data_IF_912368284984
#
_entry.id   IF_912368284984
#
_cell.length_a   1.000
_cell.length_b   1.000
_cell.length_c   1.000
_cell.angle_alpha   90.00
_cell.angle_beta   90.00
_cell.angle_gamma   90.00
#
_symmetry.space_group_name_H-M   'P 1'
#
loop_
_entity.id
_entity.type
_entity.pdbx_description
1 polymer ?
#
# COMPACT_ATOMS: atom_id res chain seq x y z
N UNK A 1 -10.58 -9.77 18.61
CA UNK A 1 -11.37 -9.46 17.28
C UNK A 1 -11.71 -7.98 17.17
N UNK A 2 -11.19 -7.86 15.85
CA UNK A 2 -10.96 -6.23 14.87
C UNK A 2 -11.90 -5.21 15.31
N UNK A 3 -12.42 -3.76 15.65
CA UNK A 3 -12.77 -3.25 15.89
C UNK A 3 -13.71 -2.83 14.88
N UNK A 4 -15.10 -3.09 14.92
CA UNK A 4 -15.82 -2.76 13.96
C UNK A 4 -16.02 -1.16 14.34
N UNK A 5 -16.40 -0.29 13.02
CA UNK A 5 -16.70 0.96 13.45
C UNK A 5 -17.90 1.33 12.45
N UNK A 6 -19.40 1.33 13.37
CA UNK A 6 -20.56 1.66 12.32
C UNK A 6 -20.81 3.26 12.27
N UNK A 7 -21.20 2.79 11.02
CA UNK A 7 -21.95 3.68 10.20
C UNK A 7 -21.42 4.39 9.33
N UNK A 8 -21.55 4.96 8.68
CA UNK A 8 -20.86 5.43 7.37
C UNK A 8 -19.73 6.73 7.46
N UNK A 9 -18.23 5.67 7.26
CA UNK A 9 -17.34 6.55 7.56
C UNK A 9 -16.11 6.60 6.27
N UNK A 10 -14.75 7.15 6.17
CA UNK A 10 -14.34 8.16 5.11
C UNK A 10 -12.97 7.68 5.39
N UNK A 11 -11.86 8.16 5.01
CA UNK A 11 -10.69 8.62 5.28
C UNK A 11 -10.14 9.94 4.75
N UNK A 12 -9.60 10.37 5.34
CA UNK A 12 -9.13 11.67 5.52
C UNK A 12 -7.59 11.74 5.56
N UNK A 13 -7.13 11.90 4.34
CA UNK A 13 -5.43 12.92 4.09
C UNK A 13 -5.11 13.82 3.21
N UNK A 14 -4.67 14.64 3.53
CA UNK A 14 -3.93 16.07 2.79
C UNK A 14 -2.92 16.06 2.02
N UNK A 15 -2.60 16.02 0.82
CA UNK A 15 -1.96 16.47 -0.63
C UNK A 15 -2.11 15.18 -1.29
N UNK A 16 -1.04 15.30 -1.75
CA UNK A 16 -0.72 13.48 -2.84
C UNK A 16 -0.50 12.67 -1.84
N UNK A 17 -0.60 10.94 -2.16
CA UNK A 17 -0.36 10.32 -1.78
C UNK A 17 -0.03 9.34 -3.10
N UNK A 18 -0.03 7.96 -2.65
CA UNK A 18 0.88 6.71 -3.79
C UNK A 18 -0.11 5.40 -3.45
N UNK A 19 -0.78 5.13 -4.37
CA UNK A 19 -1.07 3.52 -3.79
C UNK A 19 -0.07 2.33 -4.82
N UNK A 20 0.34 2.20 -4.15
CA UNK A 20 1.26 0.70 -4.57
C UNK A 20 0.64 -0.71 -4.62
N UNK A 21 0.26 -1.45 -5.44
CA UNK A 21 -0.05 -2.65 -5.52
C UNK A 21 0.96 -3.34 -5.93
N UNK A 22 1.32 -4.90 -4.99
CA UNK A 22 2.38 -5.65 -5.81
C UNK A 22 1.78 -6.78 -4.90
N UNK A 23 2.42 -7.98 -6.02
CA UNK A 23 1.59 -9.15 -5.83
C UNK A 23 2.60 -10.50 -6.07
N UNK A 24 2.42 -11.26 -5.68
CA UNK A 24 3.38 -12.57 -6.40
C UNK A 24 2.76 -13.74 -6.15
N UNK A 25 2.93 -14.39 -7.81
CA UNK A 25 2.22 -15.84 -7.88
C UNK A 25 2.93 -17.04 -8.40
N UNK A 26 2.59 -17.92 -7.53
CA UNK A 26 3.53 -19.40 -7.55
C UNK A 26 2.86 -19.91 -8.72
N UNK A 27 4.16 -20.07 -9.61
CA UNK A 27 3.37 -21.09 -11.00
C UNK A 27 3.83 -22.56 -11.12
N UNK A 28 4.91 -23.04 -10.22
CA UNK A 28 5.62 -23.92 -9.77
C UNK A 28 5.41 -24.40 -8.47
N UNK A 29 4.81 -24.66 -7.89
CA UNK A 29 4.36 -24.68 -6.02
C UNK A 29 5.39 -26.20 -5.66
N UNK A 30 5.75 -26.72 -6.42
CA UNK A 30 6.28 -27.77 -5.92
C UNK A 30 7.94 -27.72 -6.17
N UNK A 31 8.44 -25.98 -6.48
CA UNK A 31 9.54 -25.32 -6.10
C UNK A 31 9.79 -24.59 -5.04
N UNK A 32 9.37 -25.35 -3.65
CA UNK A 32 9.57 -23.97 -2.08
C UNK A 32 10.72 -23.24 -2.37
N UNK A 33 11.89 -23.27 -2.35
CA UNK A 33 12.88 -23.06 -2.78
C UNK A 33 13.09 -22.06 -3.29
N UNK A 34 11.93 -21.95 -4.64
CA UNK A 34 12.29 -20.46 -5.63
C UNK A 34 11.12 -19.66 -5.10
N UNK A 35 10.12 -20.01 -4.15
CA UNK A 35 8.91 -18.74 -4.00
C UNK A 35 9.38 -18.67 -1.99
N UNK A 36 9.68 -19.40 -1.79
CA UNK A 36 9.72 -19.00 -0.18
C UNK A 36 10.96 -17.78 0.30
N UNK A 37 11.63 -17.87 -0.47
CA UNK A 37 12.44 -16.47 -0.09
C UNK A 37 11.39 -15.15 -0.68
N UNK A 38 11.23 -15.36 -1.61
CA UNK A 38 10.53 -14.07 -2.43
C UNK A 38 9.24 -13.86 -0.86
N UNK A 39 8.66 -14.65 -0.52
CA UNK A 39 7.46 -14.45 0.43
C UNK A 39 7.79 -13.88 1.44
N UNK A 40 8.90 -14.57 1.89
CA UNK A 40 9.96 -14.21 3.65
C UNK A 40 11.32 -12.87 2.86
N UNK A 41 10.99 -12.31 2.11
CA UNK A 41 11.63 -11.42 1.77
C UNK A 41 10.75 -9.92 1.85
N UNK A 42 9.28 -10.12 1.46
CA UNK A 42 7.97 -9.33 1.16
C UNK A 42 8.12 -9.33 2.91
N UNK A 43 7.66 -10.15 3.54
CA UNK A 43 7.34 -10.11 5.14
C UNK A 43 8.10 -9.25 5.85
N UNK A 44 9.87 -9.12 5.33
CA UNK A 44 10.78 -9.06 6.23
C UNK A 44 10.77 -7.12 5.51
N UNK A 45 10.49 -6.70 4.51
CA UNK A 45 10.46 -5.50 3.70
C UNK A 45 9.35 -4.85 4.53
N UNK A 46 8.31 -5.16 4.66
CA UNK A 46 7.17 -4.24 5.17
C UNK A 46 7.07 -4.16 6.61
N UNK A 47 8.20 -5.30 7.53
CA UNK A 47 8.35 -4.89 8.69
C UNK A 47 9.82 -3.81 9.01
N UNK A 48 10.35 -3.63 7.88
CA UNK A 48 11.10 -2.59 7.89
C UNK A 48 10.58 -1.00 8.16
N UNK A 49 9.22 -1.15 7.12
CA UNK A 49 8.08 0.00 6.64
C UNK A 49 7.59 0.21 7.87
N UNK A 50 7.00 -0.83 8.48
CA UNK A 50 6.00 -0.54 9.90
C UNK A 50 7.05 -0.25 10.91
N UNK A 51 8.43 -0.25 10.99
CA UNK A 51 9.40 -0.04 11.82
C UNK A 51 10.02 1.74 11.68
N UNK A 52 9.93 2.30 10.46
CA UNK A 52 10.35 3.53 9.81
C UNK A 52 9.36 3.97 9.20
N UNK A 53 8.79 5.13 9.92
CA UNK A 53 7.92 5.80 9.25
C UNK A 53 8.36 6.96 8.71
N UNK A 54 9.50 7.12 8.69
CA UNK A 54 10.81 8.21 7.87
C UNK A 54 10.83 8.06 6.17
N UNK A 55 10.32 6.24 6.06
CA UNK A 55 10.55 6.00 4.64
C UNK A 55 9.12 6.42 4.06
N UNK A 56 8.23 7.11 4.46
CA UNK A 56 6.97 7.38 3.93
C UNK A 56 6.26 6.94 3.63
N UNK A 57 6.35 5.38 4.19
CA UNK A 57 5.13 4.30 4.26
C UNK A 57 3.87 4.35 4.92
N UNK A 58 2.59 4.91 5.12
CA UNK A 58 1.73 5.21 5.75
C UNK A 58 1.10 4.16 6.08
N UNK A 59 0.93 3.21 5.78
CA UNK A 59 -0.17 1.62 5.88
C UNK A 59 -0.74 0.61 4.86
N UNK A 60 -1.08 -0.50 4.83
CA UNK A 60 -1.64 -1.18 3.54
C UNK A 60 -1.79 -2.80 4.43
N UNK A 61 -2.31 -3.27 3.65
CA UNK A 61 -2.86 -4.90 3.69
C UNK A 61 -2.54 -5.70 2.61
N UNK A 62 -3.09 -6.93 3.09
CA UNK A 62 -2.86 -7.96 2.16
C UNK A 62 -4.11 -8.91 2.09
N UNK A 63 -4.23 -9.28 0.88
CA UNK A 63 -5.24 -10.01 0.62
C UNK A 63 -4.42 -11.69 -0.02
N UNK A 64 -5.16 -12.42 -0.17
CA UNK A 64 -5.29 -13.74 -0.66
C UNK A 64 -6.12 -14.05 -1.54
N UNK A 65 -5.72 -14.12 -2.73
CA UNK A 65 -6.64 -14.31 -3.87
C UNK A 65 -5.95 -15.70 -4.59
N UNK A 66 -7.28 -15.89 -5.91
CA UNK A 66 -6.55 -17.17 -6.53
C UNK A 66 -5.18 -17.37 -7.11
N UNK A 67 -5.21 -15.82 -7.38
CA UNK A 67 -4.44 -15.76 -8.64
C UNK A 67 -2.79 -15.33 -7.72
N UNK A 68 -2.71 -15.47 -6.44
CA UNK A 68 -1.53 -15.24 -5.35
C UNK A 68 -1.69 -14.42 -4.65
N UNK A 69 -1.25 -13.94 -4.02
CA UNK A 69 -1.33 -12.59 -2.64
C UNK A 69 -1.04 -11.75 -3.21
N UNK A 70 -1.57 -10.41 -2.83
CA UNK A 70 -1.74 -8.90 -3.31
C UNK A 70 -1.39 -7.95 -1.84
N UNK A 71 -0.39 -6.86 -2.24
CA UNK A 71 -0.19 -6.41 -1.37
C UNK A 71 -0.89 -4.75 -1.66
N UNK A 72 -1.60 -4.13 -0.99
CA UNK A 72 -1.86 -2.52 -1.12
C UNK A 72 -1.12 -1.93 -0.45
N UNK A 73 -0.22 -1.21 -0.58
CA UNK A 73 0.65 0.30 0.10
C UNK A 73 0.18 1.29 -0.16
N UNK A 74 0.11 2.17 1.03
CA UNK A 74 0.16 3.12 1.00
C UNK A 74 1.23 4.17 1.26
N UNK A 75 1.33 5.09 0.18
CA UNK A 75 2.85 6.04 0.51
C UNK A 75 2.47 7.03 0.55
N UNK A 76 3.44 8.25 1.22
CA UNK A 76 2.83 9.83 1.21
C UNK A 76 3.90 10.09 0.02
N UNK A 77 5.22 10.05 -0.89
CA UNK A 77 5.31 9.98 -2.13
C UNK A 77 5.76 8.97 -2.77
N UNK A 78 5.83 9.36 -4.24
CA UNK A 78 6.84 8.93 -4.95
C UNK A 78 8.43 8.52 -5.08
N UNK A 79 8.46 9.84 -4.36
CA UNK A 79 10.21 10.18 -4.13
C UNK A 79 10.75 9.31 -3.15
N UNK A 80 9.70 9.06 -1.83
CA UNK A 80 10.32 8.31 -0.49
C UNK A 80 9.48 6.15 -1.04
N UNK A 81 8.52 6.29 -1.88
CA UNK A 81 8.78 5.24 -2.49
C UNK A 81 9.91 4.33 -3.23
N UNK A 82 10.04 5.54 -4.72
CA UNK A 82 11.58 5.05 -5.14
C UNK A 82 12.85 5.16 -4.22
N UNK A 83 12.96 5.48 -3.28
CA UNK A 83 14.31 5.42 -2.15
C UNK A 83 14.00 4.34 -1.54
N UNK A 84 12.90 3.71 -0.75
CA UNK A 84 12.73 2.33 -0.13
C UNK A 84 13.34 1.55 -1.29
N UNK A 85 12.58 1.18 -2.41
CA UNK A 85 13.48 0.30 -3.69
C UNK A 85 14.60 0.42 -3.94
N UNK A 86 15.41 1.87 -4.08
CA UNK A 86 16.60 1.46 -4.96
C UNK A 86 17.36 1.56 -3.54
N UNK A 87 17.87 1.72 -2.19
CA UNK A 87 18.67 1.99 -1.51
C UNK A 87 18.65 0.38 -0.88
N UNK A 88 20.53 0.56 -1.11
CA UNK A 88 21.05 -1.04 -1.04
C UNK A 88 21.31 -1.30 0.53
N UNK A 89 20.78 -0.24 1.33
CA UNK A 89 21.00 -0.68 3.25
C UNK A 89 19.39 -1.40 2.96
N UNK A 90 18.53 -1.02 2.43
CA UNK A 90 17.08 -1.47 2.49
C UNK A 90 16.54 -2.56 1.99
N UNK A 91 15.79 -3.69 2.62
CA UNK A 91 15.62 -4.96 2.39
C UNK A 91 15.13 -5.27 1.01
N UNK A 92 14.56 -4.32 0.27
CA UNK A 92 14.10 -4.42 -1.11
C UNK A 92 15.22 -4.72 -2.66
N UNK A 93 16.27 -3.91 -2.34
CA UNK A 93 17.22 -4.07 -3.84
C UNK A 93 18.06 -5.13 -3.03
N UNK A 94 18.61 -6.09 -1.99
CA UNK A 94 19.04 -7.16 -2.15
C UNK A 94 17.82 -8.50 -2.12
N UNK A 95 16.57 -7.98 -1.92
CA UNK A 95 15.98 -9.48 -2.20
C UNK A 95 15.98 -9.08 -3.53
N UNK A 96 15.59 -8.62 -4.32
CA UNK A 96 14.89 -8.31 -5.49
C UNK A 96 16.75 -9.13 -7.12
N UNK A 97 18.09 -8.40 -6.15
CA UNK A 97 18.84 -9.12 -6.74
C UNK A 97 19.01 -10.77 -6.50
N UNK A 98 18.59 -11.57 -5.62
CA UNK A 98 18.32 -12.42 -5.27
C UNK A 98 17.53 -13.20 -5.87
N UNK A 99 16.08 -12.78 -6.45
CA UNK A 99 14.98 -12.73 -7.04
C UNK A 99 15.33 -13.14 -8.36
N UNK A 100 16.52 -12.11 -9.13
CA UNK A 100 16.54 -12.23 -10.08
C UNK A 100 17.62 -13.12 -10.68
N UNK A 101 18.75 -13.57 -9.69
CA UNK A 101 19.64 -14.68 -9.59
C UNK A 101 18.86 -15.92 -9.76
N UNK A 102 18.10 -15.99 -8.65
CA UNK A 102 16.81 -17.41 -8.42
C UNK A 102 16.21 -17.77 -9.69
N UNK A 103 15.31 -17.14 -10.07
CA UNK A 103 14.15 -17.29 -10.75
C UNK A 103 14.13 -16.36 -12.17
N UNK A 104 14.62 -15.09 -11.72
CA UNK A 104 14.79 -14.41 -13.11
C UNK A 104 13.81 -14.60 -14.39
N UNK A 105 13.71 -14.58 -15.32
CA UNK A 105 12.74 -14.67 -16.58
C UNK A 105 12.30 -16.24 -16.74
N UNK A 106 12.92 -17.14 -15.45
CA UNK A 106 12.49 -18.60 -15.64
C UNK A 106 10.79 -18.92 -15.98
N UNK A 107 10.21 -17.99 -15.24
CA UNK A 107 8.39 -18.11 -15.21
C UNK A 107 8.37 -19.29 -13.81
N UNK A 108 9.08 -19.74 -13.02
CA UNK A 108 8.72 -20.36 -11.51
C UNK A 108 8.24 -19.72 -10.41
N UNK A 109 8.18 -18.31 -10.56
CA UNK A 109 7.75 -17.40 -9.62
C UNK A 109 7.59 -16.12 -10.85
N UNK A 110 6.13 -15.60 -10.36
CA UNK A 110 5.50 -13.96 -11.14
C UNK A 110 5.57 -13.21 -9.82
N UNK A 111 6.13 -11.90 -10.32
CA UNK A 111 5.83 -10.68 -9.27
C UNK A 111 5.64 -9.76 -10.08
N UNK A 112 4.22 -9.04 -9.61
CA UNK A 112 4.01 -7.79 -10.70
C UNK A 112 3.94 -6.40 -9.23
N UNK A 113 3.56 -5.05 -10.10
CA UNK A 113 3.33 -3.98 -9.04
C UNK A 113 2.81 -2.83 -10.38
N UNK A 114 1.87 -1.70 -9.74
CA UNK A 114 1.46 -1.02 -10.49
C UNK A 114 1.35 -0.02 -9.25
N UNK A 115 1.86 1.59 -10.08
CA UNK A 115 2.00 2.71 -9.03
C UNK A 115 0.99 3.76 -9.27
N UNK A 116 0.19 3.79 -8.58
CA UNK A 116 -0.73 5.17 -9.04
C UNK A 116 -0.51 6.25 -7.78
N UNK A 117 -0.14 7.53 -8.36
CA UNK A 117 0.21 8.74 -8.19
C UNK A 117 -1.51 9.42 -7.79
N UNK A 118 -1.78 9.53 -6.53
CA UNK A 118 -3.89 10.19 -6.60
C UNK A 118 -3.26 11.42 -5.69
N UNK A 119 -3.71 12.44 -7.29
CA UNK A 119 -3.60 13.71 -5.87
C UNK A 119 -5.26 14.55 -5.25
N UNK A 120 -4.73 15.41 -5.24
CA UNK A 120 -6.00 16.14 -4.08
C UNK A 120 -7.54 15.63 -4.82
N UNK A 121 -8.80 15.25 -4.08
CA UNK A 121 -9.76 15.22 -5.08
C UNK A 121 -9.56 14.29 -6.26
N UNK A 122 -8.74 13.74 -6.80
CA UNK A 122 -8.62 12.32 -7.43
C UNK A 122 -9.37 10.89 -7.07
N UNK A 123 -9.87 11.12 -5.35
CA UNK A 123 -10.16 9.96 -4.78
C UNK A 123 -11.04 10.05 -4.11
N UNK A 124 -12.22 8.94 -3.65
CA UNK A 124 -12.86 8.52 -2.88
C UNK A 124 -12.50 7.10 -2.32
N UNK A 125 -13.49 7.16 -0.77
CA UNK A 125 -13.10 6.01 -0.09
C UNK A 125 -14.56 6.14 1.13
N UNK A 126 -15.16 5.04 1.11
CA UNK A 126 -16.56 5.19 2.20
C UNK A 126 -16.54 3.68 2.73
N UNK A 127 -16.62 3.72 3.89
CA UNK A 127 -16.80 2.12 4.94
C UNK A 127 -17.82 2.12 5.80
N UNK A 128 -18.52 1.24 5.06
CA UNK A 128 -19.76 1.33 6.23
C UNK A 128 -19.92 0.09 7.05
N UNK A 129 -19.58 -0.09 8.44
CA UNK A 129 -19.58 -1.02 9.56
C UNK A 129 -19.07 -2.12 9.11
N UNK A 130 -17.80 -1.41 8.93
CA UNK A 130 -16.26 -2.10 8.89
C UNK A 130 -15.09 -1.78 9.76
N UNK A 131 -14.35 -2.77 10.31
CA UNK A 131 -12.96 -2.31 10.56
C UNK A 131 -12.43 -1.67 9.72
N UNK A 132 -11.35 -1.11 10.23
CA UNK A 132 -10.39 0.25 9.77
C UNK A 132 -9.49 -0.74 8.27
N UNK A 133 -10.02 -0.25 6.95
CA UNK A 133 -9.74 -1.29 5.80
C UNK A 133 -8.96 -0.31 4.61
N UNK A 134 -8.26 -0.72 3.87
CA UNK A 134 -7.56 -0.19 2.48
C UNK A 134 -7.12 1.71 3.12
N UNK A 135 -7.38 3.06 2.62
CA UNK A 135 -6.92 3.92 2.85
C UNK A 135 -7.04 4.39 4.17
N UNK A 136 -8.34 3.94 4.99
CA UNK A 136 -8.57 4.31 6.95
C UNK A 136 -7.66 3.63 7.72
N UNK A 137 -6.17 2.79 6.97
CA UNK A 137 -6.04 1.60 7.81
C UNK A 137 -4.07 2.87 7.92
N UNK A 138 -4.11 3.92 7.13
CA UNK A 138 -3.49 4.44 6.43
C UNK A 138 -3.55 5.85 7.10
N UNK A 139 -4.73 6.41 7.44
CA UNK A 139 -5.24 7.82 7.35
C UNK A 139 -5.93 8.23 8.26
N UNK A 140 -6.55 9.04 8.83
CA UNK A 140 -7.93 9.52 9.79
C UNK A 140 -8.93 8.34 9.53
N UNK A 141 -9.88 7.89 10.29
CA UNK A 141 -10.75 7.59 9.27
C UNK A 141 -11.84 7.85 10.43
N UNK A 142 -12.74 8.94 9.86
CA UNK A 142 -13.94 9.70 10.18
C UNK A 142 -14.98 9.39 9.87
N UNK A 143 -15.87 10.12 9.78
CA UNK A 143 -17.61 10.16 9.62
C UNK A 143 -17.63 10.87 8.03
N UNK A 144 -18.42 10.12 7.66
CA UNK A 144 -18.95 10.96 5.98
C UNK A 144 -18.72 12.44 6.23
N UNK A 145 -20.18 12.47 7.51
CA UNK A 145 -20.43 13.63 7.15
C UNK A 145 -19.55 15.00 7.55
N UNK A 146 -18.45 14.65 8.35
CA UNK A 146 -17.19 15.37 8.38
C UNK A 146 -16.95 15.76 7.07
N UNK A 147 -16.82 15.02 5.74
CA UNK A 147 -16.25 15.23 4.69
C UNK A 147 -17.39 15.76 3.31
N UNK A 148 -18.17 15.25 3.89
CA UNK A 148 -19.60 15.65 2.60
C UNK A 148 -20.49 14.33 2.55
N UNK A 149 -21.83 14.67 2.09
CA UNK A 149 -22.68 13.52 1.84
C UNK A 149 -21.99 12.49 0.56
N UNK A 150 -22.15 13.69 -0.35
CA UNK A 150 -22.11 13.49 -1.76
C UNK A 150 -20.56 12.94 -2.02
N UNK A 151 -20.45 11.89 -3.05
CA UNK A 151 -19.05 11.90 -3.69
C UNK A 151 -18.57 13.23 -4.49
N UNK A 152 -19.27 14.09 -4.46
CA UNK A 152 -18.56 15.32 -5.36
C UNK A 152 -18.06 16.24 -4.35
N UNK A 153 -19.03 16.33 -3.41
CA UNK A 153 -18.45 17.41 -1.78
C UNK A 153 -17.09 16.50 -1.43
N UNK A 154 -16.92 15.34 -1.16
CA UNK A 154 -15.67 14.79 -0.97
C UNK A 154 -14.76 15.00 -1.26
N UNK A 155 -14.89 14.92 -2.93
CA UNK A 155 -13.77 15.41 -3.70
C UNK A 155 -13.58 16.60 -3.69
N UNK A 156 -14.26 17.50 -3.55
CA UNK A 156 -14.28 19.29 -4.07
C UNK A 156 -13.44 19.12 -2.71
N UNK A 157 -13.67 18.78 -1.29
CA UNK A 157 -12.58 19.18 -0.05
C UNK A 157 -11.39 18.71 -0.08
N UNK A 158 -11.28 17.54 -0.70
CA UNK A 158 -10.10 16.89 -0.46
C UNK A 158 -9.17 17.94 -1.22
N UNK A 159 -9.81 18.19 -2.92
CA UNK A 159 -8.86 19.46 -3.57
C UNK A 159 -8.93 20.87 -2.76
N UNK A 160 -9.41 20.91 -2.09
CA UNK A 160 -9.50 22.90 -1.26
C UNK A 160 -8.34 22.12 -0.23
N UNK A 161 -8.10 21.42 0.09
CA UNK A 161 -7.42 21.05 1.65
C UNK A 161 -5.99 21.35 0.88
N UNK A 162 -5.22 22.34 1.62
CA UNK A 162 -3.93 22.84 1.60
C UNK A 162 -3.17 22.00 1.86
N UNK A 163 -2.09 21.50 1.47
CA UNK A 163 -1.00 20.54 2.38
C UNK A 163 -0.48 21.56 3.54
N UNK A 164 -0.73 20.75 4.79
CA UNK A 164 0.48 21.58 5.70
C UNK A 164 1.42 22.26 5.21
N UNK A 165 1.32 23.56 5.71
CA UNK A 165 2.95 24.36 5.47
C UNK A 165 3.92 23.45 6.53
N UNK A 166 4.90 23.64 6.13
CA UNK A 166 6.14 23.08 6.81
C UNK A 166 6.81 23.93 6.95
N UNK A 167 6.80 24.89 7.42
CA UNK A 167 7.66 25.87 8.47
C UNK A 167 9.14 24.89 8.87
#
# INVERSE_FOLDING_TARGET
MTKIAPGRMTAEIDGDYVVFLLGMRVNRWWKPHKWLPVWSAVGAANRVLRSRPDLGYLGGGQWLGRDGAMLVQYWRSVEQLERFARDPSLPHQPAWQRFNRAVGGNGDVGVWHEMYLVQPGGWEAIYVNMPRLGLATATAHVPVGRQGDSSQERRARAASAEPPHVS
#
